data_IF_939823613829
#
_entry.id   IF_939823613829
#
_cell.length_a   1.000
_cell.length_b   1.000
_cell.length_c   1.000
_cell.angle_alpha   90.00
_cell.angle_beta   90.00
_cell.angle_gamma   90.00
#
_symmetry.space_group_name_H-M   'P 1'
#
loop_
_entity.id
_entity.type
_entity.pdbx_description
1 polymer ?
#
# COMPACT_ATOMS: atom_id res chain seq x y z
N UNK A 1 -11.18 -0.83 38.09
CA UNK A 1 -12.20 -1.86 36.41
C UNK A 1 -12.26 -0.43 35.91
N UNK A 2 -12.55 0.47 36.71
CA UNK A 2 -13.07 1.27 35.53
C UNK A 2 -12.36 2.29 34.43
N UNK A 3 -10.89 1.88 35.40
CA UNK A 3 -9.78 2.52 34.30
C UNK A 3 -10.00 1.71 32.73
N UNK A 4 -9.99 0.87 33.32
CA UNK A 4 -9.71 -0.09 31.67
C UNK A 4 -10.76 -0.03 31.25
N UNK A 5 -11.80 0.01 31.58
CA UNK A 5 -12.97 -0.24 30.91
C UNK A 5 -13.17 1.64 29.91
N UNK A 6 -12.71 2.83 30.46
CA UNK A 6 -12.44 3.77 30.08
C UNK A 6 -11.28 4.12 28.87
N UNK A 7 -10.00 3.14 29.26
CA UNK A 7 -8.90 2.92 28.26
C UNK A 7 -9.27 2.20 27.08
N UNK A 8 -10.27 0.98 27.42
CA UNK A 8 -10.96 0.38 26.37
C UNK A 8 -12.19 1.47 25.23
N UNK A 9 -12.56 2.21 26.14
CA UNK A 9 -13.83 3.27 25.56
C UNK A 9 -12.61 3.83 24.75
N UNK A 10 -11.99 4.42 24.97
CA UNK A 10 -11.28 5.90 24.17
C UNK A 10 -10.23 4.97 23.42
N UNK A 11 -9.51 3.78 23.14
CA UNK A 11 -8.90 2.61 22.35
C UNK A 11 -9.71 2.50 21.26
N UNK A 12 -11.26 2.01 21.56
CA UNK A 12 -11.86 2.05 20.15
C UNK A 12 -12.98 3.38 19.90
N UNK A 13 -12.58 4.28 20.72
CA UNK A 13 -13.40 5.84 20.26
C UNK A 13 -14.89 5.29 20.61
N UNK A 14 -15.62 4.32 21.30
CA UNK A 14 -16.75 4.07 21.98
C UNK A 14 -17.24 4.65 23.28
N UNK A 15 -18.16 4.76 23.79
CA UNK A 15 -18.91 4.98 25.05
C UNK A 15 -18.14 3.34 26.13
N UNK A 16 -18.22 3.99 27.28
CA UNK A 16 -18.09 2.70 28.68
C UNK A 16 -19.04 1.78 28.21
N UNK A 17 -20.26 1.78 28.08
CA UNK A 17 -21.11 1.37 28.37
C UNK A 17 -21.68 0.17 26.90
N UNK A 18 -20.64 0.37 26.09
CA UNK A 18 -20.76 -0.12 24.56
C UNK A 18 -19.94 -1.13 24.62
N UNK A 19 -18.69 -0.42 25.67
CA UNK A 19 -17.12 -1.64 25.81
C UNK A 19 -18.19 -2.46 27.12
N UNK A 20 -18.87 -2.08 28.18
CA UNK A 20 -19.51 -3.51 29.01
C UNK A 20 -19.93 -4.17 28.22
N UNK A 21 -20.76 -3.85 27.22
CA UNK A 21 -21.49 -4.89 26.44
C UNK A 21 -20.47 -5.59 25.52
N UNK A 22 -19.66 -5.40 24.84
CA UNK A 22 -18.36 -6.15 24.45
C UNK A 22 -18.38 -6.63 25.02
N UNK A 23 -17.88 -6.44 25.88
CA UNK A 23 -17.21 -7.78 27.18
C UNK A 23 -18.15 -9.00 27.31
N UNK A 24 -18.99 -8.71 27.89
CA UNK A 24 -20.06 -9.42 27.92
C UNK A 24 -20.19 -10.84 26.62
N UNK A 25 -20.03 -10.33 25.84
CA UNK A 25 -20.10 -10.78 24.45
C UNK A 25 -19.15 -11.80 24.35
N UNK A 26 -17.85 -11.25 24.64
CA UNK A 26 -16.73 -11.81 24.59
C UNK A 26 -16.83 -13.31 25.94
N UNK A 27 -17.29 -12.75 26.69
CA UNK A 27 -17.07 -14.07 28.24
C UNK A 27 -16.05 -13.69 29.05
N UNK A 28 -15.13 -12.90 28.49
CA UNK A 28 -13.43 -12.72 29.25
C UNK A 28 -13.48 -11.71 30.13
N UNK A 29 -12.43 -11.60 31.20
CA UNK A 29 -11.87 -10.46 31.85
C UNK A 29 -11.84 -9.23 31.50
N UNK A 30 -11.70 -8.32 31.74
CA UNK A 30 -11.79 -7.10 31.49
C UNK A 30 -9.97 -7.09 30.77
N UNK A 31 -9.01 -7.17 31.62
CA UNK A 31 -7.83 -7.30 31.56
C UNK A 31 -7.07 -7.56 30.55
N UNK A 32 -7.62 -8.92 30.26
CA UNK A 32 -6.86 -10.13 29.33
C UNK A 32 -7.43 -9.28 28.22
N UNK A 33 -8.56 -9.28 27.77
CA UNK A 33 -9.27 -8.23 26.44
C UNK A 33 -8.46 -7.39 26.03
N UNK A 34 -8.52 -6.20 27.25
CA UNK A 34 -7.48 -5.14 26.87
C UNK A 34 -6.05 -5.14 26.54
N UNK A 35 -5.80 -6.51 27.09
CA UNK A 35 -4.15 -6.77 26.51
C UNK A 35 -3.81 -6.99 24.60
N UNK A 36 -4.76 -8.22 24.42
CA UNK A 36 -5.38 -8.88 23.78
C UNK A 36 -5.36 -7.69 22.44
N UNK A 37 -6.53 -6.38 22.68
CA UNK A 37 -6.94 -5.68 21.55
C UNK A 37 -5.99 -4.30 21.53
N UNK A 38 -4.67 -4.48 22.61
CA UNK A 38 -3.95 -3.09 22.68
C UNK A 38 -2.67 -4.08 21.43
N UNK A 39 -2.44 -5.44 21.89
CA UNK A 39 -0.88 -6.28 20.94
C UNK A 39 -2.11 -6.08 19.58
N UNK A 40 -3.07 -6.41 19.31
CA UNK A 40 -3.78 -6.55 18.29
C UNK A 40 -3.77 -5.73 17.34
N UNK A 41 -3.85 -3.95 18.15
CA UNK A 41 -4.12 -2.91 17.81
C UNK A 41 -2.78 -2.58 16.95
N UNK A 42 -2.04 -2.72 17.67
CA UNK A 42 -0.29 -2.50 17.07
C UNK A 42 0.12 -3.05 16.50
N UNK A 43 -0.48 -4.29 15.94
CA UNK A 43 -0.14 -4.56 14.41
C UNK A 43 -0.88 -4.15 13.72
N UNK A 44 -2.17 -4.20 13.77
CA UNK A 44 -2.99 -3.29 12.57
C UNK A 44 -2.40 -2.21 12.21
N UNK A 45 -2.28 -1.32 13.14
CA UNK A 45 -1.89 0.11 12.76
C UNK A 45 -0.48 0.26 12.26
N UNK A 46 0.28 -0.88 12.73
CA UNK A 46 1.90 -1.05 12.13
C UNK A 46 1.71 -1.68 10.51
N UNK A 47 0.89 -2.74 10.25
CA UNK A 47 0.63 -3.21 9.01
C UNK A 47 -0.53 -2.32 8.17
N UNK A 48 -1.20 -1.23 8.79
CA UNK A 48 -1.73 -0.54 8.26
C UNK A 48 -0.79 0.90 7.27
N UNK A 49 0.73 1.25 8.23
CA UNK A 49 1.30 1.89 7.67
C UNK A 49 2.16 1.44 6.70
N UNK A 50 2.61 0.40 6.51
CA UNK A 50 3.18 -0.61 5.38
C UNK A 50 2.47 -0.86 4.35
N UNK A 51 0.85 -0.70 4.28
CA UNK A 51 -0.10 -0.87 3.29
C UNK A 51 -0.03 0.78 2.45
N UNK A 52 -0.55 1.28 3.77
CA UNK A 52 -0.47 2.54 3.03
C UNK A 52 1.00 3.03 2.24
N UNK A 53 2.32 2.52 2.61
CA UNK A 53 3.42 3.05 2.11
C UNK A 53 3.57 2.21 0.39
N UNK A 54 2.99 0.96 0.28
CA UNK A 54 3.53 -0.07 -0.58
C UNK A 54 2.13 0.32 -1.83
N UNK A 55 1.24 0.89 -1.31
CA UNK A 55 0.07 1.81 -2.50
C UNK A 55 0.95 3.09 -3.17
N UNK A 56 1.11 4.06 -2.30
CA UNK A 56 1.77 4.92 -2.84
C UNK A 56 3.07 4.34 -3.30
N UNK A 57 3.44 3.53 -3.36
CA UNK A 57 4.98 3.15 -4.18
C UNK A 57 4.40 2.03 -5.09
N UNK A 58 3.31 1.73 -5.45
CA UNK A 58 2.72 1.02 -6.31
C UNK A 58 2.04 2.41 -7.50
N UNK A 59 0.98 2.82 -6.91
CA UNK A 59 1.10 4.17 -7.87
C UNK A 59 1.76 4.87 -8.26
N UNK A 60 3.03 5.44 -7.84
CA UNK A 60 4.62 6.19 -8.60
C UNK A 60 5.09 5.44 -9.23
N UNK A 61 5.30 4.14 -8.91
CA UNK A 61 6.18 3.09 -10.32
C UNK A 61 5.37 2.89 -11.38
N UNK A 62 4.10 2.91 -10.86
CA UNK A 62 2.71 2.46 -12.39
C UNK A 62 3.03 3.30 -12.85
N UNK A 63 2.74 4.92 -12.74
CA UNK A 63 2.76 5.98 -13.48
C UNK A 63 4.42 6.26 -14.02
N UNK A 64 4.96 5.97 -13.44
CA UNK A 64 6.43 6.25 -14.22
C UNK A 64 6.54 4.77 -15.28
N UNK A 65 6.23 3.98 -14.82
CA UNK A 65 6.38 3.05 -15.71
C UNK A 65 5.58 3.01 -17.06
N UNK A 66 3.77 3.68 -16.79
CA UNK A 66 3.62 4.28 -18.27
C UNK A 66 4.29 5.25 -18.75
N UNK A 67 4.88 6.25 -18.78
CA UNK A 67 5.34 7.71 -18.96
C UNK A 67 6.76 6.75 -19.78
N UNK A 68 7.56 6.09 -19.18
CA UNK A 68 8.55 5.33 -19.89
C UNK A 68 8.24 4.46 -21.12
N UNK A 69 6.80 3.64 -20.66
CA UNK A 69 6.43 2.72 -21.71
C UNK A 69 6.19 3.40 -22.66
N UNK A 70 5.15 4.45 -22.89
CA UNK A 70 4.88 5.81 -23.61
C UNK A 70 6.05 6.35 -24.42
N UNK A 71 6.88 6.77 -23.63
CA UNK A 71 8.19 6.99 -24.52
C UNK A 71 9.17 5.84 -25.35
N UNK A 72 8.85 4.97 -24.64
CA UNK A 72 9.79 3.81 -25.55
C UNK A 72 9.59 3.53 -27.01
N UNK A 73 7.74 3.68 -27.35
CA UNK A 73 6.78 3.43 -27.97
C UNK A 73 6.77 4.49 -29.16
N UNK A 74 6.88 5.85 -28.73
CA UNK A 74 6.70 7.05 -29.28
C UNK A 74 7.86 7.89 -29.69
N UNK A 75 9.15 7.31 -29.41
CA UNK A 75 9.79 8.09 -29.75
C UNK A 75 10.70 8.18 -31.16
N UNK A 76 10.21 8.82 -32.14
CA UNK A 76 10.80 8.88 -33.34
C UNK A 76 12.10 9.04 -34.05
N UNK A 77 13.01 9.58 -32.75
CA UNK A 77 14.57 10.07 -33.15
C UNK A 77 14.49 11.51 -33.24
N UNK A 78 13.42 11.92 -33.62
CA UNK A 78 13.55 13.62 -33.40
C UNK A 78 13.76 14.38 -34.39
N UNK A 79 13.77 15.42 -34.73
CA UNK A 79 14.16 16.21 -36.15
C UNK A 79 15.59 16.20 -35.91
N UNK A 80 16.54 16.15 -37.37
CA UNK A 80 18.23 15.77 -37.08
C UNK A 80 18.08 17.13 -38.32
N UNK A 81 18.95 18.19 -37.42
CA UNK A 81 19.43 19.70 -38.08
C UNK A 81 20.76 19.41 -38.69
N UNK A 82 21.36 18.78 -38.87
CA UNK A 82 22.81 18.38 -38.93
C UNK A 82 23.19 17.27 -39.79
N UNK A 83 23.13 17.32 -41.32
CA UNK A 83 24.25 15.89 -41.95
C UNK A 83 25.31 15.20 -41.36
N UNK A 84 25.33 14.53 -40.64
CA UNK A 84 26.46 14.10 -40.36
C UNK A 84 26.82 13.01 -41.71
N UNK A 85 28.82 13.54 -41.86
CA UNK A 85 29.11 13.36 -43.08
C UNK A 85 29.02 11.43 -43.29
N UNK A 86 28.43 11.67 -44.09
CA UNK A 86 28.22 10.12 -45.02
C UNK A 86 27.26 9.13 -44.44
N UNK A 87 26.32 9.29 -43.90
CA UNK A 87 25.18 8.85 -43.22
C UNK A 87 23.70 9.65 -43.49
N UNK A 88 22.67 8.72 -43.99
CA UNK A 88 21.64 9.15 -44.25
C UNK A 88 20.51 9.38 -43.00
N UNK A 89 19.48 10.38 -43.39
CA UNK A 89 18.95 11.24 -42.05
C UNK A 89 18.07 9.71 -41.16
N UNK A 90 18.02 8.76 -42.37
CA UNK A 90 17.22 7.55 -41.65
C UNK A 90 17.88 7.09 -40.82
N UNK A 91 19.22 6.66 -41.54
CA UNK A 91 20.24 6.05 -40.99
C UNK A 91 20.39 6.42 -39.09
N UNK A 92 20.79 7.77 -39.28
CA UNK A 92 20.86 8.58 -38.14
C UNK A 92 19.78 8.66 -36.57
N UNK A 93 18.57 8.56 -37.87
CA UNK A 93 17.21 8.57 -36.71
C UNK A 93 17.45 7.00 -35.92
N UNK A 94 17.21 6.05 -36.69
CA UNK A 94 17.45 4.61 -36.48
C UNK A 94 18.63 4.38 -35.44
N UNK A 95 19.87 4.85 -35.37
CA UNK A 95 21.30 5.12 -34.17
C UNK A 95 20.42 5.68 -33.34
N UNK A 96 19.38 6.80 -33.37
CA UNK A 96 19.11 7.53 -32.25
C UNK A 96 17.89 6.72 -31.36
N UNK A 97 17.32 6.07 -32.65
CA UNK A 97 16.47 5.23 -31.55
C UNK A 97 16.44 3.99 -30.35
N UNK A 98 17.60 3.27 -31.06
CA UNK A 98 18.17 2.19 -30.78
C UNK A 98 18.93 2.65 -29.39
N UNK A 99 19.83 4.00 -29.36
CA UNK A 99 20.51 4.18 -28.08
C UNK A 99 19.24 5.23 -27.02
N UNK A 100 18.26 5.30 -27.35
CA UNK A 100 17.47 5.86 -26.54
C UNK A 100 16.53 4.43 -25.75
N UNK A 101 16.26 3.57 -27.11
CA UNK A 101 15.57 2.69 -26.71
C UNK A 101 16.65 1.46 -25.41
N UNK A 102 17.93 1.69 -25.37
CA UNK A 102 18.74 0.92 -24.59
C UNK A 102 18.93 1.72 -23.28
N UNK A 103 19.03 2.91 -23.51
CA UNK A 103 18.61 3.52 -22.01
C UNK A 103 17.71 3.31 -21.21
N UNK A 104 16.28 3.35 -21.76
CA UNK A 104 15.12 2.96 -21.17
C UNK A 104 14.86 1.84 -20.74
N UNK A 105 15.66 0.84 -21.67
CA UNK A 105 15.00 -0.66 -20.99
C UNK A 105 15.71 -0.67 -19.57
N UNK A 106 16.82 0.12 -18.81
CA UNK A 106 17.06 -0.44 -17.22
C UNK A 106 16.13 0.44 -16.50
N UNK A 107 15.44 1.77 -16.59
CA UNK A 107 14.77 2.10 -15.86
C UNK A 107 13.25 1.33 -15.80
N UNK A 108 13.16 1.03 -17.09
CA UNK A 108 11.76 0.26 -17.15
C UNK A 108 11.69 -0.96 -16.53
N UNK A 109 12.67 -1.95 -16.52
CA UNK A 109 13.25 -2.78 -15.54
C UNK A 109 12.94 -2.27 -14.36
N UNK A 110 13.64 -1.61 -13.61
CA UNK A 110 13.74 -1.19 -11.80
C UNK A 110 12.28 -0.78 -11.94
N UNK A 111 11.42 -0.16 -12.71
CA UNK A 111 10.03 0.23 -12.23
C UNK A 111 9.19 -1.21 -12.50
N UNK A 112 8.94 -1.91 -13.39
CA UNK A 112 8.93 -3.77 -13.13
C UNK A 112 8.96 -4.17 -12.10
N UNK A 113 9.96 -3.98 -11.54
CA UNK A 113 10.47 -4.42 -10.16
C UNK A 113 9.84 -3.65 -9.16
N UNK A 114 9.88 -2.79 -9.32
CA UNK A 114 9.26 -2.34 -7.84
C UNK A 114 8.08 -2.11 -7.90
N UNK A 115 7.19 -2.32 -8.68
CA UNK A 115 5.79 -2.50 -9.07
C UNK A 115 5.14 -3.83 -8.06
N UNK A 116 6.28 -4.96 -8.84
CA UNK A 116 5.92 -6.44 -8.89
C UNK A 116 6.00 -6.43 -6.77
N UNK A 117 7.46 -6.07 -6.59
CA UNK A 117 7.71 -6.39 -5.32
C UNK A 117 6.59 -5.17 -4.25
N UNK A 118 6.41 -4.11 -4.71
CA UNK A 118 5.34 -3.27 -4.15
C UNK A 118 3.41 -4.05 -3.89
N UNK A 119 3.79 -4.77 -5.06
CA UNK A 119 2.22 -5.67 -4.64
C UNK A 119 2.44 -6.93 -3.78
N UNK A 120 3.50 -7.87 -3.81
CA UNK A 120 3.54 -8.58 -3.40
C UNK A 120 3.46 -8.29 -1.43
N UNK A 121 4.49 -7.31 -0.87
CA UNK A 121 4.07 -6.76 -0.09
C UNK A 121 2.99 -6.30 0.36
N UNK A 122 2.40 -5.66 -0.59
CA UNK A 122 0.51 -5.65 -0.12
C UNK A 122 -0.13 -6.43 0.30
N UNK A 123 -0.05 -7.72 -0.49
CA UNK A 123 -0.36 -8.53 -0.31
C UNK A 123 -0.14 -9.74 1.12
N UNK A 124 0.93 -9.57 1.14
CA UNK A 124 1.28 -9.80 2.15
C UNK A 124 1.20 -9.34 3.94
N UNK A 125 0.94 -7.78 3.91
CA UNK A 125 0.76 -6.93 4.73
C UNK A 125 -0.68 -7.36 5.28
N UNK A 126 -1.84 -7.45 3.87
CA UNK A 126 -2.71 -7.75 4.17
C UNK A 126 -3.31 -8.93 5.07
N UNK A 127 -2.79 -10.08 4.37
CA UNK A 127 -2.29 -11.62 5.07
C UNK A 127 -2.29 -11.41 6.80
N UNK A 128 -1.56 -10.53 6.73
CA UNK A 128 -0.61 -10.50 8.21
C UNK A 128 -1.52 -9.82 9.03
N UNK A 129 -2.45 -8.95 8.74
CA UNK A 129 -3.27 -8.05 8.98
C UNK A 129 -4.10 -8.75 10.02
N UNK A 130 -4.47 -9.84 8.61
CA UNK A 130 -6.04 -10.59 9.20
C UNK A 130 -5.80 -11.68 9.87
N UNK A 131 -4.41 -12.14 10.07
CA UNK A 131 -3.85 -13.47 10.66
C UNK A 131 -3.71 -12.86 12.31
N UNK A 132 -3.21 -11.83 12.61
CA UNK A 132 -2.25 -11.09 13.83
C UNK A 132 -3.54 -10.42 14.37
N UNK A 133 -4.43 -9.69 13.52
CA UNK A 133 -5.32 -8.88 14.85
C UNK A 133 -6.93 -9.33 14.18
N UNK A 134 -6.91 -10.47 13.96
CA UNK A 134 -8.65 -11.34 13.62
C UNK A 134 -9.43 -10.76 14.60
N UNK A 135 -9.55 -10.02 16.11
CA UNK A 135 -10.58 -9.73 16.88
C UNK A 135 -10.50 -8.27 16.98
N UNK A 136 -9.31 -8.12 16.75
CA UNK A 136 -9.73 -6.32 16.78
C UNK A 136 -10.35 -5.77 15.28
N UNK A 137 -10.02 -6.33 13.86
CA UNK A 137 -10.27 -6.22 12.74
C UNK A 137 -11.96 -6.62 12.92
N UNK A 138 -12.82 -7.59 13.46
CA UNK A 138 -14.06 -7.88 13.94
C UNK A 138 -14.82 -6.82 14.55
N UNK A 139 -14.07 -6.48 15.86
CA UNK A 139 -14.56 -5.00 16.65
C UNK A 139 -14.94 -4.14 15.80
N UNK A 140 -13.82 -3.71 15.23
CA UNK A 140 -13.75 -2.18 14.16
C UNK A 140 -15.07 -2.52 13.13
N UNK A 141 -14.99 -3.48 12.22
CA UNK A 141 -15.71 -3.77 11.10
C UNK A 141 -17.19 -4.04 11.12
N UNK A 142 -17.30 -5.20 12.35
CA UNK A 142 -18.46 -5.65 12.67
C UNK A 142 -19.34 -5.09 13.92
N UNK A 143 -18.90 -5.04 15.16
CA UNK A 143 -19.83 -4.42 16.10
C UNK A 143 -19.29 -3.06 16.64
N UNK A 144 -18.21 -2.28 16.01
CA UNK A 144 -18.42 -0.44 16.25
C UNK A 144 -19.70 -0.15 15.50
N UNK A 145 -19.83 -0.39 14.02
CA UNK A 145 -21.03 -0.14 13.07
C UNK A 145 -21.97 0.12 13.78
N UNK A 146 -22.64 -1.54 14.92
CA UNK A 146 -24.10 -1.67 15.03
C UNK A 146 -23.93 -1.29 16.14
N UNK A 147 -23.26 -0.65 17.35
CA UNK A 147 -23.78 -0.02 18.30
C UNK A 147 -23.53 1.67 17.78
N UNK A 148 -22.92 2.05 17.22
CA UNK A 148 -23.06 3.49 16.62
C UNK A 148 -24.19 4.19 16.06
N UNK A 149 -25.06 2.87 15.59
CA UNK A 149 -26.66 3.26 14.60
C UNK A 149 -27.79 2.99 16.02
N UNK A 150 -27.63 2.73 17.01
CA UNK A 150 -28.67 3.10 17.88
C UNK A 150 -28.27 4.55 19.04
#
# INVERSE_FOLDING_TARGET
MDDILQALAKMLNVTVDEVSSLLTTFKGNAPQIYEMLIKEKMFYDVFSLFQTISIAILIVSSVVLAVLTLIFFTYDGGIVFYEYRGKTEEEIKLERIERKRKELKLPIKVSCISSSASLITLVVTIVLKITLAPNYIFIVNEILPRLTKR
#
